data_IF_490035829097
#
_entry.id   IF_490035829097
#
_cell.length_a   1.000
_cell.length_b   1.000
_cell.length_c   1.000
_cell.angle_alpha   90.00
_cell.angle_beta   90.00
_cell.angle_gamma   90.00
#
_symmetry.space_group_name_H-M   'P 1'
#
loop_
_entity.id
_entity.type
_entity.pdbx_description
1 polymer ?
#
# COMPACT_ATOMS: atom_id res chain seq x y z
N UNK A 1 8.51 19.87 -6.77
CA UNK A 1 6.94 20.40 -6.64
C UNK A 1 7.29 21.31 -7.81
N UNK A 2 6.43 21.67 -8.66
CA UNK A 2 6.08 22.88 -9.63
C UNK A 2 4.86 23.68 -9.87
N UNK A 3 4.98 24.45 -9.79
CA UNK A 3 3.55 25.27 -10.33
C UNK A 3 2.29 24.66 -9.10
N UNK A 4 2.23 24.96 -7.76
CA UNK A 4 2.23 24.52 -6.45
C UNK A 4 1.32 23.01 -6.48
N UNK A 5 2.11 22.15 -7.62
CA UNK A 5 1.85 20.52 -7.36
C UNK A 5 3.08 19.94 -7.04
N UNK A 6 3.04 18.51 -6.59
CA UNK A 6 4.24 17.44 -6.32
C UNK A 6 4.26 16.88 -8.25
N UNK A 7 4.93 16.63 -8.25
CA UNK A 7 5.35 16.14 -9.82
C UNK A 7 5.90 14.62 -9.62
N UNK A 8 5.30 13.85 -10.55
CA UNK A 8 6.46 12.54 -10.63
C UNK A 8 8.05 12.59 -11.45
N UNK A 9 8.56 11.86 -11.56
CA UNK A 9 10.46 12.22 -11.84
C UNK A 9 9.93 11.98 -13.52
N UNK A 10 9.43 11.53 -13.81
CA UNK A 10 8.94 11.14 -14.88
C UNK A 10 7.78 11.68 -15.61
N UNK A 11 7.15 12.18 -16.80
CA UNK A 11 6.34 12.57 -17.01
C UNK A 11 5.09 11.18 -17.00
N UNK A 12 4.34 11.84 -16.23
CA UNK A 12 3.42 10.99 -15.93
C UNK A 12 1.78 11.41 -16.23
N UNK A 13 1.15 10.54 -17.10
CA UNK A 13 -0.43 10.63 -17.87
C UNK A 13 -1.07 10.29 -16.70
N UNK A 14 -1.95 10.64 -16.11
CA UNK A 14 -2.95 9.81 -15.15
C UNK A 14 -4.08 8.87 -16.05
N UNK A 15 -4.98 9.18 -17.45
CA UNK A 15 -4.97 9.11 -18.19
C UNK A 15 -4.18 8.06 -19.72
N UNK A 16 -4.00 7.28 -19.64
CA UNK A 16 -3.42 6.99 -21.46
C UNK A 16 -4.23 6.65 -22.59
N UNK A 17 -5.68 7.05 -22.03
CA UNK A 17 -6.33 6.76 -23.25
C UNK A 17 -6.53 8.23 -24.19
N UNK A 18 -6.25 7.71 -25.77
CA UNK A 18 -6.96 8.83 -26.53
C UNK A 18 -8.45 9.17 -26.35
N UNK A 19 -9.65 7.81 -25.67
CA UNK A 19 -10.90 8.25 -25.63
C UNK A 19 -11.31 9.33 -24.87
N UNK A 20 -12.28 10.49 -25.00
CA UNK A 20 -12.15 11.73 -24.18
C UNK A 20 -12.99 11.42 -23.07
N UNK A 21 -12.66 11.86 -21.91
CA UNK A 21 -13.16 11.65 -20.70
C UNK A 21 -14.19 11.40 -20.42
N UNK A 22 -15.04 11.84 -21.20
CA UNK A 22 -16.78 11.27 -21.23
C UNK A 22 -16.83 9.74 -21.39
N UNK A 23 -16.27 9.14 -22.60
CA UNK A 23 -16.81 8.25 -22.92
C UNK A 23 -16.09 6.91 -22.30
N UNK A 24 -14.69 7.45 -21.44
CA UNK A 24 -14.22 6.16 -20.52
C UNK A 24 -14.84 6.17 -19.24
N UNK A 25 -15.50 7.35 -18.64
CA UNK A 25 -16.67 6.99 -17.83
C UNK A 25 -17.48 6.65 -17.86
N UNK A 26 -18.27 6.88 -19.03
CA UNK A 26 -19.33 5.83 -19.64
C UNK A 26 -19.35 4.27 -19.42
N UNK A 27 -17.99 4.24 -19.97
CA UNK A 27 -17.67 2.81 -20.32
C UNK A 27 -17.73 1.67 -18.48
N UNK A 28 -16.61 2.41 -17.91
CA UNK A 28 -16.24 2.48 -16.61
C UNK A 28 -17.66 2.28 -15.58
N UNK A 29 -18.57 3.08 -15.63
CA UNK A 29 -20.02 2.87 -15.08
C UNK A 29 -20.82 1.91 -15.83
N UNK A 30 -20.78 1.61 -17.46
CA UNK A 30 -21.60 0.85 -17.59
C UNK A 30 -21.56 -0.89 -18.67
N UNK A 31 -19.86 -0.90 -18.49
CA UNK A 31 -19.63 -2.40 -18.74
C UNK A 31 -19.52 -3.12 -17.50
N UNK A 32 -20.43 -4.37 -17.93
CA UNK A 32 -20.02 -5.25 -16.91
C UNK A 32 -18.89 -6.19 -16.85
N UNK A 33 -17.84 -6.44 -16.02
CA UNK A 33 -17.30 -7.12 -16.08
C UNK A 33 -17.24 -8.55 -15.23
N UNK A 34 -17.66 -9.68 -16.12
CA UNK A 34 -17.36 -10.83 -15.32
C UNK A 34 -16.86 -11.36 -14.44
N UNK A 35 -16.65 -11.51 -13.18
CA UNK A 35 -15.77 -12.01 -11.88
C UNK A 35 -15.19 -10.51 -11.47
N UNK A 36 -15.37 -9.41 -11.47
CA UNK A 36 -15.20 -8.71 -10.83
C UNK A 36 -15.28 -8.35 -9.27
N UNK A 37 -15.94 -9.33 -8.82
CA UNK A 37 -16.20 -9.56 -7.41
C UNK A 37 -16.38 -10.96 -7.11
N UNK A 38 -16.27 -11.44 -5.98
CA UNK A 38 -16.19 -12.80 -5.75
C UNK A 38 -18.09 -13.32 -5.26
N UNK A 39 -18.02 -14.29 -6.48
CA UNK A 39 -19.89 -14.49 -5.56
C UNK A 39 -19.63 -15.53 -4.08
N UNK A 40 -18.49 -16.01 -3.91
CA UNK A 40 -18.56 -16.66 -2.45
C UNK A 40 -17.13 -16.02 -1.68
N UNK A 41 -17.83 -15.99 0.03
CA UNK A 41 -16.57 -15.33 0.57
C UNK A 41 -15.24 -15.49 0.57
N UNK A 42 -14.73 -14.71 0.37
CA UNK A 42 -13.23 -14.72 0.67
C UNK A 42 -12.44 -15.18 1.46
N UNK A 43 -11.63 -16.12 1.45
CA UNK A 43 -11.45 -16.90 3.29
C UNK A 43 -10.65 -15.47 3.07
N UNK A 44 -10.51 -15.82 4.64
CA UNK A 44 -10.08 -14.71 5.92
C UNK A 44 -9.76 -15.52 7.06
N UNK A 45 -8.52 -15.56 7.84
CA UNK A 45 -8.18 -15.68 9.09
C UNK A 45 -8.44 -14.72 10.52
N UNK A 46 -9.28 -14.87 11.13
CA UNK A 46 -9.66 -13.98 12.15
C UNK A 46 -8.28 -14.32 13.54
N UNK A 47 -6.90 -13.23 13.71
CA UNK A 47 -6.50 -13.40 14.75
C UNK A 47 -6.03 -12.66 15.51
N UNK A 48 -6.07 -12.75 16.83
CA UNK A 48 -5.86 -12.37 18.15
C UNK A 48 -4.60 -11.63 18.30
N UNK A 49 -4.35 -10.34 17.37
CA UNK A 49 -3.20 -9.82 17.38
C UNK A 49 -2.48 -8.86 18.28
N UNK A 50 -3.33 -8.80 19.36
CA UNK A 50 -3.08 -8.57 21.11
C UNK A 50 -2.45 -10.04 21.69
N UNK A 51 -2.69 -10.84 21.41
CA UNK A 51 -2.15 -11.83 21.93
C UNK A 51 -0.64 -12.49 21.28
N UNK A 52 -0.34 -11.58 20.64
CA UNK A 52 0.74 -12.27 19.56
C UNK A 52 2.34 -11.17 20.60
N UNK A 53 3.14 -12.22 21.09
CA UNK A 53 4.11 -11.63 21.48
C UNK A 53 4.87 -10.67 20.70
N UNK A 54 5.58 -9.26 21.25
CA UNK A 54 6.61 -8.63 20.69
C UNK A 54 7.38 -9.63 20.01
N UNK A 55 7.87 -10.47 20.62
CA UNK A 55 9.42 -11.45 19.94
C UNK A 55 9.16 -11.87 18.79
N UNK A 56 8.16 -11.95 17.90
CA UNK A 56 7.75 -12.57 16.94
C UNK A 56 7.70 -11.67 15.83
N UNK A 57 8.93 -12.41 14.98
CA UNK A 57 9.27 -11.52 13.60
C UNK A 57 7.77 -11.65 12.60
N UNK A 58 7.08 -11.01 12.14
CA UNK A 58 5.86 -11.22 11.54
C UNK A 58 5.30 -10.36 10.86
N UNK A 59 4.44 -10.84 9.51
CA UNK A 59 3.20 -9.84 8.85
C UNK A 59 2.18 -10.43 8.87
N UNK A 60 0.92 -9.39 9.03
CA UNK A 60 -0.47 -10.14 8.71
C UNK A 60 -0.96 -9.30 7.70
N UNK A 61 -1.42 -9.37 6.59
CA UNK A 61 -2.08 -8.96 5.50
C UNK A 61 -3.69 -8.64 5.73
N UNK A 62 -4.11 -7.27 5.82
CA UNK A 62 -5.90 -7.07 5.92
C UNK A 62 -6.73 -7.41 4.94
N UNK A 63 -5.64 -7.57 3.65
CA UNK A 63 -6.30 -7.41 2.45
C UNK A 63 -6.29 -5.93 1.67
N UNK A 64 -6.11 -5.68 0.62
CA UNK A 64 -5.70 -4.24 -0.22
C UNK A 64 -4.47 -3.92 0.00
N UNK A 65 -4.29 -3.10 0.73
CA UNK A 65 -2.93 -2.22 1.01
C UNK A 65 -2.77 -2.10 2.42
N UNK A 66 -3.56 -2.65 3.21
CA UNK A 66 -3.04 -2.81 4.97
C UNK A 66 -2.67 -4.23 5.17
N UNK A 67 -1.82 -3.57 5.93
CA UNK A 67 -1.03 -5.05 6.70
C UNK A 67 -0.32 -4.73 8.31
N UNK A 68 -0.23 -5.32 9.21
CA UNK A 68 0.90 -5.05 10.27
C UNK A 68 2.12 -5.96 9.61
N UNK A 69 3.03 -5.03 10.29
CA UNK A 69 4.40 -5.77 10.47
C UNK A 69 5.16 -5.60 11.71
N UNK A 70 5.64 -6.96 11.99
CA UNK A 70 5.85 -6.99 13.53
C UNK A 70 7.59 -7.50 13.46
N UNK A 71 8.72 -6.37 13.35
CA UNK A 71 9.83 -6.80 13.84
C UNK A 71 11.02 -6.49 14.71
N UNK A 72 12.03 -6.49 15.63
CA UNK A 72 12.56 -5.99 15.86
C UNK A 72 12.00 -5.52 17.53
N UNK A 73 10.58 -6.57 18.41
CA UNK A 73 9.59 -5.51 18.66
C UNK A 73 8.49 -4.90 18.74
N UNK A 74 8.80 -3.67 17.42
CA UNK A 74 8.25 -3.32 16.75
C UNK A 74 6.77 -3.06 15.97
N UNK A 75 6.00 -2.83 16.11
CA UNK A 75 4.50 -2.84 15.24
C UNK A 75 4.55 -1.57 14.41
N UNK A 76 4.47 -1.94 13.23
CA UNK A 76 4.31 -1.04 11.82
C UNK A 76 3.15 -1.29 11.26
N UNK A 77 2.09 -0.57 11.29
CA UNK A 77 0.87 -0.57 10.55
C UNK A 77 1.22 0.07 9.26
N UNK A 78 0.73 -0.16 7.74
CA UNK A 78 0.55 0.49 6.98
C UNK A 78 -0.52 0.84 6.41
N UNK A 79 -0.87 1.75 6.16
CA UNK A 79 -2.12 1.79 4.93
C UNK A 79 -3.40 1.64 5.38
N UNK A 80 -3.85 1.54 6.72
CA UNK A 80 -5.08 0.66 7.05
C UNK A 80 -6.18 0.98 7.20
N UNK A 81 -7.09 0.49 6.00
CA UNK A 81 -8.59 0.78 5.85
C UNK A 81 -9.36 0.00 6.17
N UNK A 82 -9.60 0.02 7.11
CA UNK A 82 -11.03 -0.38 7.90
C UNK A 82 -12.00 -0.55 7.93
N UNK A 83 -12.43 0.88 7.75
CA UNK A 83 -13.80 1.42 7.87
C UNK A 83 -14.42 1.79 6.44
N UNK A 84 -13.41 2.47 5.78
CA UNK A 84 -13.91 3.25 4.40
C UNK A 84 -12.57 2.91 3.64
N UNK A 85 -12.95 2.44 2.18
CA UNK A 85 -12.16 3.15 1.02
C UNK A 85 -12.38 4.12 0.17
N UNK A 86 -12.97 5.04 0.86
CA UNK A 86 -14.14 5.76 -0.58
C UNK A 86 -14.84 6.66 0.12
N UNK A 87 -14.99 8.17 0.00
CA UNK A 87 -15.42 9.67 0.55
C UNK A 87 -17.22 8.89 0.77
N UNK A 88 -17.68 8.27 0.06
CA UNK A 88 -19.14 7.44 0.19
C UNK A 88 -19.06 6.33 0.28
N UNK A 89 -19.37 6.13 1.55
CA UNK A 89 -19.91 4.46 2.29
C UNK A 89 -20.28 3.22 1.66
N UNK A 90 -21.00 3.80 0.67
CA UNK A 90 -21.72 2.12 -0.31
C UNK A 90 -20.99 2.10 -1.47
N UNK A 91 -20.05 2.82 -2.25
CA UNK A 91 -19.23 2.99 -3.06
C UNK A 91 -18.30 1.99 -3.12
N UNK A 92 -17.36 1.37 -2.42
CA UNK A 92 -16.37 0.64 -2.65
C UNK A 92 -16.51 -0.11 -1.37
N UNK A 93 -17.56 -1.11 -1.19
CA UNK A 93 -18.02 -2.10 -0.16
C UNK A 93 -16.52 -3.18 -0.61
N UNK A 94 -15.76 -3.55 0.76
CA UNK A 94 -15.23 -4.90 0.77
C UNK A 94 -15.94 -6.22 0.22
N UNK A 95 -14.91 -6.95 0.01
CA UNK A 95 -16.07 -7.95 -0.78
C UNK A 95 -16.45 -8.88 0.41
N UNK A 96 -17.43 -9.90 0.28
CA UNK A 96 -17.83 -10.78 1.23
C UNK A 96 -16.82 -11.74 1.84
N UNK A 97 -16.28 -11.35 3.30
CA UNK A 97 -15.58 -12.25 3.95
C UNK A 97 -14.17 -11.74 4.09
N UNK A 98 -13.97 -10.33 3.76
CA UNK A 98 -12.96 -9.68 3.58
C UNK A 98 -12.63 -8.54 5.29
N UNK A 99 -14.00 -8.29 5.27
CA UNK A 99 -14.05 -7.19 6.50
C UNK A 99 -14.54 -7.74 7.95
N UNK A 100 -13.09 -8.80 8.28
CA UNK A 100 -13.21 -9.13 9.37
C UNK A 100 -12.19 -8.07 10.43
N UNK A 101 -11.56 -7.58 10.11
CA UNK A 101 -10.82 -6.90 11.06
C UNK A 101 -11.49 -5.22 11.13
N UNK A 102 -11.06 -4.99 12.06
CA UNK A 102 -11.60 -3.18 12.95
C UNK A 102 -10.71 -2.72 13.39
N UNK A 103 -10.53 -1.38 13.69
CA UNK A 103 -9.61 -0.89 14.59
C UNK A 103 -9.36 -1.35 15.72
N UNK A 104 -10.43 -1.54 16.40
CA UNK A 104 -10.21 -2.07 17.93
C UNK A 104 -9.76 -3.51 17.67
N UNK A 105 -9.84 -4.31 16.74
CA UNK A 105 -8.73 -5.46 16.83
C UNK A 105 -6.81 -5.46 16.78
N UNK A 106 -6.84 -4.45 16.23
CA UNK A 106 -5.37 -3.52 16.40
C UNK A 106 -5.03 -3.90 17.86
N UNK A 107 -3.63 -4.01 18.25
CA UNK A 107 -2.79 -3.73 18.89
C UNK A 107 -1.98 -2.55 18.81
N UNK A 108 -1.16 -1.60 19.83
CA UNK A 108 -0.82 -0.61 20.41
C UNK A 108 0.12 -0.40 18.87
N UNK A 109 0.53 0.28 18.17
CA UNK A 109 0.96 0.54 16.98
C UNK A 109 1.96 1.68 16.91
N UNK A 110 3.77 0.78 17.24
CA UNK A 110 4.99 2.03 17.36
C UNK A 110 5.20 3.01 16.48
N UNK A 111 4.75 2.30 14.78
CA UNK A 111 4.49 3.30 13.83
C UNK A 111 3.67 2.98 12.52
N UNK A 112 2.84 4.07 12.37
CA UNK A 112 2.06 4.24 11.40
C UNK A 112 2.72 4.57 10.15
N UNK A 113 2.53 4.21 9.12
CA UNK A 113 3.28 4.37 7.59
C UNK A 113 1.86 4.40 6.78
N UNK A 114 2.14 5.72 5.97
CA UNK A 114 1.18 6.06 5.03
C UNK A 114 2.28 6.33 4.00
N UNK A 115 1.67 5.35 2.49
CA UNK A 115 2.33 5.96 1.58
C UNK A 115 1.62 7.10 0.76
N UNK A 116 0.30 7.86 0.62
CA UNK A 116 -0.08 8.61 -0.09
C UNK A 116 -1.46 8.93 0.53
N UNK A 117 -2.37 9.86 0.06
CA UNK A 117 -3.59 10.36 0.93
C UNK A 117 -4.72 9.36 0.28
N UNK A 118 -5.11 8.76 -0.57
CA UNK A 118 -6.21 8.65 -0.95
C UNK A 118 -6.90 7.76 -0.30
N UNK A 119 -8.23 7.49 -0.42
CA UNK A 119 -8.94 7.03 0.90
C UNK A 119 -8.89 5.93 0.52
N UNK A 120 -8.45 5.12 0.04
CA UNK A 120 -8.30 3.61 0.46
C UNK A 120 -6.60 3.30 0.71
N UNK A 121 -6.35 4.51 1.14
CA UNK A 121 -4.92 4.27 1.55
C UNK A 121 -4.84 4.80 3.10
N UNK A 122 -5.75 5.89 3.00
CA UNK A 122 -5.69 7.01 4.64
C UNK A 122 -7.42 7.00 5.05
N UNK A 123 -7.99 5.77 5.53
CA UNK A 123 -9.09 6.20 6.18
C UNK A 123 -9.31 7.15 7.39
N UNK A 124 -9.39 8.03 7.20
CA UNK A 124 -10.13 8.92 8.51
C UNK A 124 -10.81 8.19 9.86
N UNK A 125 -11.56 7.18 9.43
CA UNK A 125 -12.07 6.73 10.78
C UNK A 125 -11.22 5.90 11.31
N UNK A 126 -10.71 4.94 10.48
CA UNK A 126 -9.78 3.85 11.08
C UNK A 126 -8.81 4.61 11.91
N UNK A 127 -8.07 5.90 11.75
CA UNK A 127 -7.18 6.46 11.95
C UNK A 127 -7.28 7.30 12.96
N UNK A 128 -8.96 7.64 13.25
CA UNK A 128 -9.12 8.50 14.54
C UNK A 128 -9.33 7.47 15.35
N UNK A 129 -10.04 6.23 15.06
CA UNK A 129 -10.26 5.10 15.82
C UNK A 129 -9.08 4.42 16.88
N UNK A 130 -7.95 4.63 16.03
CA UNK A 130 -6.25 4.29 16.44
C UNK A 130 -5.56 5.36 17.28
N UNK A 131 -6.22 6.58 16.99
CA UNK A 131 -5.49 8.09 17.52
C UNK A 131 -4.55 7.68 18.41
N UNK A 132 -4.91 7.35 19.95
CA UNK A 132 -4.68 7.08 21.31
C UNK A 132 -3.43 5.84 21.86
N UNK A 133 -3.79 5.00 20.38
CA UNK A 133 -2.59 4.04 20.32
C UNK A 133 -1.75 3.71 19.24
N UNK A 134 -1.55 4.79 18.40
CA UNK A 134 -0.36 5.14 17.20
C UNK A 134 0.79 6.42 18.08
N UNK A 135 2.08 5.69 17.74
CA UNK A 135 3.19 6.25 18.65
C UNK A 135 3.51 7.41 17.83
N UNK A 136 3.95 6.76 16.71
CA UNK A 136 4.72 7.64 15.41
C UNK A 136 4.02 7.88 14.16
N UNK A 137 4.05 8.89 13.01
CA UNK A 137 2.81 8.51 12.24
C UNK A 137 3.90 9.28 10.97
N UNK A 138 4.25 8.48 9.94
CA UNK A 138 5.49 8.20 9.14
C UNK A 138 4.32 8.55 7.58
N UNK A 139 4.84 9.84 6.88
CA UNK A 139 4.15 10.07 5.47
C UNK A 139 5.08 11.05 4.83
N UNK A 140 4.55 10.85 3.67
CA UNK A 140 5.28 11.90 2.54
C UNK A 140 4.88 13.28 3.06
N UNK A 141 5.87 14.39 2.61
CA UNK A 141 5.19 15.86 2.46
C UNK A 141 3.78 16.21 2.31
N UNK A 142 2.64 16.74 3.30
CA UNK A 142 1.46 17.47 2.69
C UNK A 142 0.84 16.38 3.87
N UNK A 143 0.70 15.16 3.67
CA UNK A 143 -0.11 13.94 3.97
C UNK A 143 -0.32 14.23 5.45
N UNK A 144 0.93 14.55 6.13
CA UNK A 144 1.14 15.23 7.88
C UNK A 144 -0.11 15.83 8.30
N UNK A 145 -0.57 17.11 7.12
CA UNK A 145 -1.80 17.96 7.13
C UNK A 145 -2.98 17.34 7.66
N UNK A 146 -3.43 16.40 7.11
CA UNK A 146 -4.39 15.66 7.79
C UNK A 146 -4.69 14.91 9.23
N UNK A 147 -3.75 14.56 9.49
CA UNK A 147 -3.45 14.20 10.83
C UNK A 147 -3.40 15.24 11.59
N UNK A 148 -2.72 16.61 11.69
CA UNK A 148 -2.74 17.65 12.26
C UNK A 148 -4.20 18.28 12.32
N UNK A 149 -4.91 18.14 10.97
CA UNK A 149 -6.39 18.54 11.33
C UNK A 149 -7.49 17.23 12.33
N UNK A 150 -6.63 16.07 12.13
CA UNK A 150 -7.45 14.99 13.13
C UNK A 150 -6.99 15.11 14.66
N UNK A 151 -6.10 16.18 14.91
CA UNK A 151 -5.92 16.16 16.38
C UNK A 151 -4.69 15.26 16.82
N UNK A 152 -3.71 15.08 15.71
CA UNK A 152 -2.81 14.17 16.33
C UNK A 152 -1.58 15.34 16.56
N UNK A 153 -0.90 15.14 17.69
CA UNK A 153 0.56 16.21 17.96
C UNK A 153 1.37 16.41 16.75
N UNK A 154 1.65 17.43 16.41
CA UNK A 154 2.81 17.58 15.15
C UNK A 154 4.45 16.68 15.45
N UNK A 155 4.29 16.68 16.53
CA UNK A 155 5.41 15.85 17.22
C UNK A 155 5.07 14.42 16.78
N UNK A 156 4.40 13.88 16.82
CA UNK A 156 4.32 12.56 16.63
C UNK A 156 4.26 12.18 14.96
N UNK A 157 4.28 13.21 14.20
CA UNK A 157 4.66 12.93 12.75
C UNK A 157 5.85 13.66 12.22
N UNK A 158 5.52 12.52 10.76
CA UNK A 158 7.45 12.39 10.51
C UNK A 158 6.90 12.45 9.28
N UNK A 159 7.35 13.79 8.86
CA UNK A 159 6.88 14.03 7.19
C UNK A 159 8.25 14.03 6.21
N UNK A 160 8.53 13.47 5.40
CA UNK A 160 9.52 13.08 4.54
C UNK A 160 9.74 13.40 3.26
N UNK A 161 10.43 14.17 2.47
CA UNK A 161 10.42 14.50 1.24
C UNK A 161 11.03 13.23 0.27
N UNK A 162 10.97 13.02 -0.94
CA UNK A 162 11.57 11.51 -1.89
C UNK A 162 13.52 11.76 -1.29
N UNK A 163 13.60 10.95 -1.17
CA UNK A 163 15.24 10.46 -0.74
C UNK A 163 15.92 10.81 0.93
N UNK A 164 14.57 11.57 1.52
CA UNK A 164 15.17 11.80 2.99
C UNK A 164 15.13 10.88 3.72
N UNK A 165 15.64 10.86 5.31
CA UNK A 165 15.12 9.63 5.88
C UNK A 165 14.96 10.15 7.31
N UNK A 166 14.32 9.28 8.19
CA UNK A 166 14.39 9.55 9.56
C UNK A 166 14.91 8.32 10.66
N UNK A 167 15.47 8.51 11.58
CA UNK A 167 16.31 7.63 12.34
C UNK A 167 15.10 7.80 13.21
N UNK A 168 14.45 6.84 13.35
CA UNK A 168 13.28 6.27 14.33
C UNK A 168 13.34 5.98 16.25
N UNK A 169 14.56 4.75 16.11
CA UNK A 169 15.22 4.84 17.65
C UNK A 169 16.24 3.70 17.11
N UNK A 170 16.91 3.53 17.97
CA UNK A 170 17.85 2.47 17.86
C UNK A 170 17.87 1.30 16.97
N UNK A 171 18.20 1.32 15.81
CA UNK A 171 18.37 -0.09 15.07
C UNK A 171 16.87 0.47 13.89
N UNK A 172 16.26 1.35 14.13
CA UNK A 172 15.29 1.78 13.17
C UNK A 172 15.30 2.77 12.19
N UNK A 173 15.25 2.61 11.18
CA UNK A 173 15.78 3.54 10.02
C UNK A 173 14.72 3.90 9.19
N UNK A 174 13.93 4.96 8.43
CA UNK A 174 12.59 4.69 7.13
C UNK A 174 13.62 5.47 6.29
N UNK A 175 13.38 5.35 4.97
CA UNK A 175 14.21 6.23 4.10
C UNK A 175 12.34 6.17 3.17
N UNK A 176 12.31 7.93 3.02
CA UNK A 176 10.84 7.99 1.73
C UNK A 176 11.32 8.06 0.25
N UNK A 177 11.22 7.23 -0.63
CA UNK A 177 11.95 7.05 -1.81
C UNK A 177 10.65 7.56 -3.01
N UNK A 178 10.84 7.63 -4.33
CA UNK A 178 10.13 7.85 -5.29
C UNK A 178 8.85 6.72 -5.60
N UNK A 179 8.16 7.05 -5.71
CA UNK A 179 7.03 6.26 -6.24
C UNK A 179 6.28 6.88 -7.84
N UNK A 180 5.56 6.20 -8.56
CA UNK A 180 5.23 6.78 -10.08
C UNK A 180 3.60 6.48 -9.51
N UNK A 181 2.95 7.71 -9.10
CA UNK A 181 1.40 8.08 -8.77
C UNK A 181 1.42 9.27 -8.84
N UNK A 182 -0.09 9.65 -7.91
CA UNK A 182 -0.30 10.75 -7.65
C UNK A 182 -0.75 10.75 -6.39
N UNK A 183 -1.34 12.06 -5.84
CA UNK A 183 -2.55 12.09 -4.61
C UNK A 183 -3.65 13.01 -4.68
N UNK A 184 -4.29 12.85 -3.85
CA UNK A 184 -5.69 13.76 -3.39
C UNK A 184 -6.68 12.95 -3.58
N UNK A 185 -7.52 13.93 -2.65
CA UNK A 185 -8.98 13.50 -1.32
C UNK A 185 -9.85 14.38 -1.99
N UNK A 186 -9.74 14.75 -3.02
CA UNK A 186 -11.05 16.05 -3.11
C UNK A 186 -10.62 16.87 -4.92
N UNK A 187 -11.34 17.79 -5.05
CA UNK A 187 -10.99 18.71 -6.60
C UNK A 187 -9.59 19.00 -6.61
N UNK A 188 -8.57 19.50 -5.94
CA UNK A 188 -7.44 19.26 -6.14
C UNK A 188 -6.60 17.94 -6.34
N UNK A 189 -5.85 17.54 -7.37
CA UNK A 189 -4.34 16.56 -6.75
C UNK A 189 -3.39 16.79 -6.59
N UNK A 190 -2.56 16.50 -6.04
CA UNK A 190 -0.97 16.75 -6.33
C UNK A 190 -1.02 17.59 -4.93
N UNK A 191 -1.54 18.01 -3.74
CA UNK A 191 -1.33 18.81 -2.93
C UNK A 191 -0.50 18.04 -2.22
N UNK A 192 -0.26 16.64 -1.82
CA UNK A 192 0.40 16.50 -1.05
C UNK A 192 1.17 15.18 -1.64
N UNK A 193 2.65 14.55 -1.44
CA UNK A 193 3.76 13.75 -1.77
C UNK A 193 3.09 12.53 -1.68
N UNK A 194 2.98 11.49 -2.88
CA UNK A 194 2.95 10.08 -2.90
C UNK A 194 4.57 9.55 -2.48
N UNK A 195 4.77 8.09 -2.02
CA UNK A 195 6.43 7.68 -2.02
C UNK A 195 5.46 6.21 -1.70
N UNK A 196 7.04 5.97 -1.96
CA UNK A 196 7.30 4.27 -1.25
C UNK A 196 8.32 4.31 -0.57
N UNK A 197 8.31 3.07 0.43
CA UNK A 197 9.33 3.52 1.96
C UNK A 197 10.33 2.21 1.72
N UNK A 198 11.91 2.50 2.67
CA UNK A 198 12.09 1.69 2.99
C UNK A 198 12.62 1.30 4.64
N UNK A 199 12.37 0.69 5.09
CA UNK A 199 12.71 0.35 6.75
C UNK A 199 13.49 0.01 6.76
N UNK A 200 14.29 -0.15 7.43
CA UNK A 200 15.61 -0.52 8.21
C UNK A 200 15.10 -1.19 9.49
N UNK A 201 15.11 -2.23 9.92
CA UNK A 201 15.03 -2.74 11.50
C UNK A 201 16.42 -3.87 11.52
N UNK A 202 16.59 -4.17 13.03
CA UNK A 202 17.25 -4.62 13.06
C UNK A 202 17.54 -5.93 12.65
N UNK A 203 16.75 -6.78 12.34
CA UNK A 203 16.83 -8.37 11.80
C UNK A 203 16.60 -8.06 10.15
N UNK A 204 16.22 -6.77 9.72
CA UNK A 204 15.58 -6.85 8.13
C UNK A 204 15.68 -5.30 6.81
N UNK A 205 15.64 -5.36 5.87
CA UNK A 205 14.91 -4.61 5.38
C UNK A 205 13.84 -4.65 4.90
N UNK A 206 12.75 -3.90 4.90
CA UNK A 206 11.54 -4.25 4.38
C UNK A 206 11.24 -2.98 3.31
N UNK A 207 10.87 -3.04 2.15
CA UNK A 207 10.15 -2.33 1.03
C UNK A 207 8.87 -2.28 0.95
N UNK A 208 8.50 -0.71 1.27
CA UNK A 208 6.76 -0.50 1.09
C UNK A 208 6.95 0.30 0.23
N UNK A 209 6.00 -0.49 -0.99
CA UNK A 209 5.92 0.38 -1.89
C UNK A 209 4.71 0.83 -2.34
N UNK A 210 3.68 0.94 -1.29
CA UNK A 210 2.55 1.63 -1.89
C UNK A 210 1.97 1.34 -2.77
N UNK A 211 1.00 1.94 -3.94
CA UNK A 211 0.99 2.76 -5.13
C UNK A 211 2.28 3.20 -6.14
N UNK A 212 1.92 2.68 -6.99
CA UNK A 212 2.84 3.42 -8.38
C UNK A 212 3.15 2.23 -9.29
N UNK A 213 2.51 2.98 -10.43
CA UNK A 213 3.20 2.48 -11.94
C UNK A 213 4.61 1.83 -12.34
N UNK A 214 5.57 0.98 -12.56
CA UNK A 214 6.57 0.75 -12.97
C UNK A 214 7.24 1.56 -13.98
N UNK A 215 8.50 2.12 -13.34
CA UNK A 215 9.62 2.91 -13.99
C UNK A 215 11.06 2.29 -13.23
N UNK A 216 12.24 3.66 -13.56
CA UNK A 216 13.38 3.46 -13.58
C UNK A 216 13.68 3.37 -11.86
N UNK A 217 13.08 3.82 -11.24
CA UNK A 217 13.16 3.96 -9.63
C UNK A 217 13.32 2.63 -9.14
N UNK A 218 12.75 1.70 -9.30
CA UNK A 218 12.79 0.29 -9.12
C UNK A 218 14.01 -0.29 -9.17
N UNK A 219 14.90 0.19 -10.15
CA UNK A 219 16.16 -0.16 -10.57
C UNK A 219 16.90 0.56 -9.36
N UNK A 220 17.15 1.91 -9.22
CA UNK A 220 17.60 2.71 -8.76
C UNK A 220 17.71 2.29 -7.16
N UNK A 221 16.65 2.32 -6.30
CA UNK A 221 16.43 1.70 -5.21
C UNK A 221 17.37 0.44 -4.68
N UNK A 222 16.72 -0.74 -5.94
CA UNK A 222 17.62 -2.00 -5.80
C UNK A 222 19.39 -1.54 -5.83
N UNK A 223 19.50 -0.98 -6.74
CA UNK A 223 21.29 -0.78 -6.69
C UNK A 223 21.30 0.59 -5.49
N UNK A 224 20.83 1.19 -5.02
CA UNK A 224 20.90 1.80 -3.32
C UNK A 224 20.86 1.12 -2.61
N UNK A 225 19.90 -0.08 -2.23
CA UNK A 225 19.81 -0.57 -1.16
C UNK A 225 19.88 -2.50 -1.57
N UNK A 226 20.57 -3.22 -1.70
CA UNK A 226 21.37 -4.21 -2.35
C UNK A 226 20.62 -5.44 -1.57
N UNK A 227 19.90 -5.17 -0.76
CA UNK A 227 19.51 -6.49 0.58
C UNK A 227 18.42 -6.11 1.10
N UNK A 228 17.07 -6.06 0.19
CA UNK A 228 16.12 -6.33 0.31
C UNK A 228 15.29 -7.46 0.79
N UNK A 229 14.68 -7.91 2.25
CA UNK A 229 14.80 -8.81 2.27
C UNK A 229 13.07 -9.45 2.63
N UNK A 230 12.69 -8.33 2.50
CA UNK A 230 10.92 -8.29 1.70
C UNK A 230 10.50 -7.35 1.15
N UNK A 231 10.08 -7.69 -0.06
CA UNK A 231 8.96 -6.06 -1.33
C UNK A 231 7.90 -6.51 -0.94
N UNK A 232 6.94 -5.34 -0.75
CA UNK A 232 5.36 -5.74 -0.75
C UNK A 232 5.56 -4.46 -1.76
N UNK A 233 4.79 -5.23 -3.09
CA UNK A 233 4.65 -4.63 -4.09
C UNK A 233 2.85 -4.72 -4.73
N UNK A 234 2.59 -3.48 -4.77
CA UNK A 234 0.98 -3.57 -5.59
C UNK A 234 0.75 -4.58 -6.64
N UNK A 235 -0.57 -5.59 -6.86
CA UNK A 235 -0.60 -6.24 -7.56
C UNK A 235 -2.15 -6.16 -7.84
N UNK A 236 -2.68 -5.03 -8.29
CA UNK A 236 -4.20 -4.98 -8.19
C UNK A 236 -4.58 -3.97 -9.02
N UNK A 237 -5.80 -3.33 -9.35
CA UNK A 237 -6.18 -1.86 -9.50
C UNK A 237 -5.87 -1.73 -10.72
N UNK A 238 -5.02 -2.29 -11.90
CA UNK A 238 -4.69 -1.97 -13.00
C UNK A 238 -5.74 -1.38 -14.06
N UNK A 239 -5.03 -1.05 -15.03
CA UNK A 239 -5.85 -0.94 -16.40
C UNK A 239 -5.19 -0.15 -17.09
N UNK A 240 -4.71 -0.68 -18.57
CA UNK A 240 -4.47 0.07 -20.04
C UNK A 240 -4.55 1.64 -19.75
N UNK A 241 -5.95 2.00 -19.54
CA UNK A 241 -6.21 3.15 -19.12
C UNK A 241 -5.36 4.21 -17.99
N UNK A 242 -4.81 3.81 -17.36
CA UNK A 242 -3.81 4.50 -16.19
C UNK A 242 -2.54 3.38 -15.99
N UNK A 243 -2.28 2.76 -16.99
CA UNK A 243 -1.16 2.24 -17.00
C UNK A 243 0.47 2.39 -16.04
N UNK A 244 0.42 4.01 -15.89
CA UNK A 244 1.50 4.78 -15.56
C UNK A 244 1.52 4.90 -14.29
N UNK A 245 0.45 5.25 -13.38
CA UNK A 245 0.00 4.80 -11.88
C UNK A 245 -0.15 3.72 -11.08
N UNK A 246 -0.34 2.38 -11.97
CA UNK A 246 -0.29 1.57 -11.52
C UNK A 246 0.71 0.09 -12.04
N UNK A 247 1.13 -0.77 -11.87
CA UNK A 247 2.04 -1.51 -12.72
C UNK A 247 0.85 -2.63 -13.03
N UNK A 248 1.01 -2.59 -14.64
CA UNK A 248 0.26 -3.74 -15.35
C UNK A 248 1.15 -5.55 -14.57
N UNK A 249 0.05 -6.50 -14.78
CA UNK A 249 0.93 -7.82 -14.33
C UNK A 249 2.23 -8.13 -15.24
N UNK A 250 2.52 -7.69 -16.92
CA UNK A 250 3.70 -8.14 -17.04
C UNK A 250 5.03 -7.42 -16.13
N UNK A 251 4.63 -6.47 -15.65
CA UNK A 251 6.00 -5.47 -14.99
C UNK A 251 6.14 -5.50 -13.23
N UNK A 252 5.54 -6.49 -12.98
CA UNK A 252 5.36 -6.84 -11.60
C UNK A 252 6.81 -7.84 -11.46
N UNK A 253 6.93 -8.39 -12.15
CA UNK A 253 8.41 -9.58 -11.84
C UNK A 253 9.22 -8.63 -12.36
N UNK A 254 9.64 -7.93 -13.06
CA UNK A 254 10.67 -6.66 -13.19
C UNK A 254 10.84 -5.91 -12.43
N UNK A 255 10.07 -5.05 -11.86
CA UNK A 255 9.85 -4.24 -10.52
C UNK A 255 10.47 -5.40 -9.03
N UNK A 256 10.17 -6.36 -9.33
CA UNK A 256 10.32 -7.41 -7.99
C UNK A 256 12.28 -7.67 -8.43
N UNK A 257 12.21 -7.64 -9.85
CA UNK A 257 14.35 -8.12 -9.99
C UNK A 257 14.80 -6.84 -9.92
N UNK A 258 14.40 -5.55 -10.12
CA UNK A 258 15.14 -4.49 -10.11
C UNK A 258 15.50 -4.30 -8.71
N UNK A 259 14.35 -4.47 -7.79
CA UNK A 259 14.48 -4.28 -6.56
C UNK A 259 15.30 -5.36 -5.80
N UNK A 260 15.90 -6.73 -6.27
CA UNK A 260 16.66 -7.51 -6.21
C UNK A 260 16.12 -7.98 -4.42
N UNK A 261 15.29 -8.13 -4.28
CA UNK A 261 14.28 -8.68 -2.92
C UNK A 261 14.41 -10.11 -2.66
N UNK A 262 14.32 -10.08 -1.68
CA UNK A 262 14.81 -11.99 -1.46
C UNK A 262 12.89 -12.47 -1.30
N UNK A 263 12.49 -11.91 -1.09
CA UNK A 263 10.65 -12.27 -0.73
C UNK A 263 9.95 -11.40 -1.18
N UNK A 264 8.78 -11.27 -1.49
CA UNK A 264 7.97 -10.77 -2.50
C UNK A 264 6.69 -10.76 -1.69
N UNK A 265 5.81 -9.52 -1.41
CA UNK A 265 4.30 -10.04 -0.99
C UNK A 265 3.64 -8.88 -1.71
N UNK A 266 2.76 -9.65 -2.51
CA UNK A 266 1.83 -8.87 -3.06
C UNK A 266 0.46 -8.33 -2.60
N UNK A 267 0.26 -6.85 -2.86
CA UNK A 267 -0.94 -6.33 -1.86
C UNK A 267 -2.10 -5.52 -3.19
N UNK A 268 -2.72 -4.76 -2.24
CA UNK A 268 -3.60 -3.47 -3.46
C UNK A 268 -4.77 -4.56 -4.08
N UNK A 269 -4.94 -6.09 -3.55
CA UNK A 269 -6.34 -7.13 -4.09
C UNK A 269 -7.16 -7.46 -3.46
N UNK A 270 -8.15 -8.07 -3.73
CA UNK A 270 -8.86 -9.08 -2.96
C UNK A 270 -9.85 -8.80 -1.55
N UNK A 271 -9.73 -7.60 -1.29
CA UNK A 271 -10.88 -6.32 -0.62
C UNK A 271 -11.50 -5.74 -1.43
N UNK A 272 -11.54 -5.08 -2.61
CA UNK A 272 -12.09 -3.84 -3.75
C UNK A 272 -12.25 -3.93 -4.50
N UNK A 273 -13.08 -3.54 -5.30
CA UNK A 273 -12.94 -3.60 -6.88
C UNK A 273 -12.75 -2.11 -6.72
N UNK A 274 -11.56 -1.36 -7.42
CA UNK A 274 -11.66 -0.12 -7.88
C UNK A 274 -11.19 0.01 -9.00
N UNK A 275 -10.70 -1.22 -10.12
CA UNK A 275 -10.34 -1.49 -11.07
C UNK A 275 -11.27 -2.48 -12.03
N UNK A 276 -10.97 -2.90 -13.18
CA UNK A 276 -12.10 -3.82 -13.93
C UNK A 276 -10.98 -4.97 -14.32
N UNK A 277 -10.28 -5.45 -13.57
CA UNK A 277 -10.12 -6.81 -13.39
C UNK A 277 -11.00 -7.83 -12.36
N UNK A 278 -11.26 -9.33 -12.91
CA UNK A 278 -11.42 -10.30 -12.05
C UNK A 278 -10.81 -10.52 -10.70
N UNK A 279 -11.58 -10.37 -9.57
CA UNK A 279 -10.99 -10.04 -8.57
C UNK A 279 -10.12 -11.19 -7.73
N UNK A 280 -9.68 -12.08 -8.96
CA UNK A 280 -9.21 -13.40 -8.07
C UNK A 280 -7.55 -13.36 -9.29
N UNK A 281 -7.60 -11.66 -9.93
CA UNK A 281 -6.72 -12.18 -11.34
C UNK A 281 -5.16 -11.58 -10.65
N UNK A 282 -5.63 -10.69 -9.48
CA UNK A 282 -3.84 -10.54 -9.05
C UNK A 282 -3.59 -11.49 -8.32
N UNK A 283 -4.14 -12.57 -8.17
CA UNK A 283 -3.75 -14.05 -6.94
C UNK A 283 -3.44 -14.87 -7.97
N UNK A 284 -3.47 -14.81 -9.54
CA UNK A 284 -3.03 -16.09 -10.29
C UNK A 284 -1.78 -14.83 -10.58
N UNK A 285 -1.67 -13.41 -10.91
CA UNK A 285 -0.66 -12.81 -11.54
C UNK A 285 0.47 -13.30 -10.34
N UNK A 286 0.60 -13.56 -9.04
CA UNK A 286 1.37 -13.62 -8.06
C UNK A 286 1.38 -15.06 -8.01
N UNK A 287 1.04 -15.71 -8.26
CA UNK A 287 1.56 -17.60 -8.82
C UNK A 287 2.20 -17.72 -9.83
N UNK A 288 2.04 -16.89 -10.91
CA UNK A 288 2.63 -16.42 -12.09
C UNK A 288 4.40 -16.20 -12.06
N UNK A 289 4.31 -15.47 -10.93
CA UNK A 289 5.84 -14.71 -10.28
C UNK A 289 6.40 -15.95 -9.99
N UNK A 290 6.12 -16.87 -9.21
CA UNK A 290 6.31 -17.35 -8.61
C UNK A 290 6.83 -18.69 -8.96
N UNK A 291 5.95 -19.16 -9.72
CA UNK A 291 5.86 -20.68 -10.53
C UNK A 291 7.10 -20.66 -12.27
N UNK A 292 6.52 -19.19 -12.77
CA UNK A 292 6.88 -19.28 -14.16
C UNK A 292 8.44 -17.88 -14.04
N UNK A 293 8.62 -17.37 -13.04
CA UNK A 293 9.54 -16.19 -12.97
C UNK A 293 11.02 -16.43 -11.68
N UNK A 294 10.21 -17.42 -11.10
CA UNK A 294 11.07 -17.85 -9.56
C UNK A 294 10.89 -17.40 -8.71
N UNK A 295 10.44 -16.39 -8.53
CA UNK A 295 10.87 -15.76 -7.55
C UNK A 295 9.81 -16.24 -5.97
N UNK A 296 10.41 -15.79 -4.87
CA UNK A 296 9.86 -16.20 -3.79
C UNK A 296 8.85 -15.10 -3.26
N UNK A 297 7.45 -15.81 -3.92
CA UNK A 297 6.07 -15.16 -3.15
C UNK A 297 5.60 -15.20 -2.33
N UNK A 298 5.17 -15.04 -1.45
CA UNK A 298 4.20 -14.57 -0.01
C UNK A 298 2.79 -14.81 -0.94
N UNK A 299 2.03 -15.40 -0.83
CA UNK A 299 0.68 -15.38 -1.30
C UNK A 299 -0.19 -16.28 0.12
N UNK A 300 -0.10 -14.84 1.03
CA UNK A 300 -1.33 -15.36 2.25
C UNK A 300 -3.01 -15.05 2.06
N UNK A 301 -3.42 -16.37 2.89
CA UNK A 301 -4.47 -15.87 3.41
C UNK A 301 -4.93 -14.35 4.14
N UNK A 302 -5.89 -13.50 3.69
CA UNK A 302 -5.94 -12.38 4.33
C UNK A 302 -6.28 -12.68 6.06
N UNK A 303 -5.44 -11.96 7.12
CA UNK A 303 -5.01 -12.00 8.51
C UNK A 303 -4.61 -13.40 9.04
N UNK A 304 -3.94 -14.30 7.87
CA UNK A 304 -2.77 -15.18 7.77
C UNK A 304 -1.69 -14.51 8.78
N UNK A 305 -0.95 -15.13 9.62
CA UNK A 305 0.62 -14.90 10.40
C UNK A 305 1.49 -15.83 9.20
N UNK A 306 2.29 -14.66 8.76
CA UNK A 306 3.45 -14.75 7.69
C UNK A 306 4.61 -14.60 8.54
N UNK A 307 5.56 -15.77 8.62
CA UNK A 307 6.73 -15.23 9.64
C UNK A 307 7.66 -14.64 8.82
N UNK A 308 8.85 -13.87 9.37
CA UNK A 308 9.54 -13.53 8.33
C UNK A 308 10.88 -13.51 8.75
N UNK A 309 11.39 -14.43 9.52
CA UNK A 309 12.71 -15.91 9.39
C UNK A 309 12.90 -16.12 8.59
#
# INVERSE_FOLDING_TARGET
YRNGEFQNLHETTLMTSDRGRFAGILEFLFRKIEGLRSDQPVNAIKTDLRQVGRDKEMLVWFGHSSYLIQTGGKRILVDPVFCMASPVSFVNKPFKGTDIYKPEDMPDIDYLIISHDHWDHLDYNTVKKLRDRIGTVICPLGVGEHFEYWGFDKKQIVELDWNEDSSLETGFKVYCLPARHFSGRGLSSNQSLWASFLLQAPSQNIYIGGDGGYDTHYAEIGERFPNIDLAILENGQYNEEWKLIHMMPEQMSQAAKDLNAKKILTVHHSKYALARHPWDEPLQNAENMRNHDSLNVLIPEIGEIVKLE
#
